data_IF_020102866613
#
_entry.id   IF_020102866613
#
_cell.length_a   1.000
_cell.length_b   1.000
_cell.length_c   1.000
_cell.angle_alpha   90.00
_cell.angle_beta   90.00
_cell.angle_gamma   90.00
#
_symmetry.space_group_name_H-M   'P 1'
#
loop_
_entity.id
_entity.type
_entity.pdbx_description
1 polymer ?
#
# COMPACT_ATOMS: atom_id res chain seq x y z
N UNK A 1 -12.12 5.80 12.48
CA UNK A 1 -11.00 5.57 12.11
C UNK A 1 -10.84 4.48 11.52
N UNK A 2 -11.02 3.30 12.56
CA UNK A 2 -10.89 1.45 12.09
C UNK A 2 -11.83 0.71 10.73
N UNK A 3 -12.88 1.76 10.44
CA UNK A 3 -13.09 1.40 8.78
C UNK A 3 -12.66 1.62 7.75
N UNK A 4 -11.84 2.83 7.69
CA UNK A 4 -10.98 3.04 6.28
C UNK A 4 -10.00 1.97 6.38
N UNK A 5 -9.09 1.71 7.41
CA UNK A 5 -7.95 0.76 7.20
C UNK A 5 -8.56 -0.89 6.86
N UNK A 6 -9.48 -0.96 7.29
CA UNK A 6 -10.08 -2.14 7.27
C UNK A 6 -10.52 -2.54 5.58
N UNK A 7 -10.96 -1.44 5.23
CA UNK A 7 -11.47 -1.11 3.62
C UNK A 7 -10.04 -1.75 2.87
N UNK A 8 -9.40 -1.02 3.45
CA UNK A 8 -7.89 -0.41 2.51
C UNK A 8 -6.96 -2.43 2.33
N UNK A 9 -6.78 -2.27 3.40
CA UNK A 9 -6.56 -3.75 4.14
C UNK A 9 -7.02 -5.02 3.02
N UNK A 10 -8.88 -4.72 3.16
CA UNK A 10 -9.45 -5.86 2.30
C UNK A 10 -8.93 -5.23 0.62
N UNK A 11 -8.71 -4.28 0.30
CA UNK A 11 -8.60 -3.72 -1.27
C UNK A 11 -6.87 -4.38 -1.41
N UNK A 12 -5.92 -4.06 -0.29
CA UNK A 12 -4.74 -4.42 -0.54
C UNK A 12 -4.69 -5.93 -0.67
N UNK A 13 -5.01 -6.91 0.20
CA UNK A 13 -5.24 -8.32 -0.28
C UNK A 13 -5.47 -9.07 -1.64
N UNK A 14 -6.26 -8.24 -2.19
CA UNK A 14 -6.85 -8.39 -3.54
C UNK A 14 -5.97 -8.05 -4.43
N UNK A 15 -5.32 -7.10 -4.34
CA UNK A 15 -4.75 -6.43 -5.70
C UNK A 15 -3.33 -7.04 -5.26
N UNK A 16 -2.65 -7.72 -3.98
CA UNK A 16 -1.53 -8.15 -3.81
C UNK A 16 -1.37 -9.14 -3.60
N UNK A 17 -1.57 -10.37 -3.26
CA UNK A 17 -1.73 -11.77 -2.67
C UNK A 17 -0.42 -11.91 -1.82
N UNK A 18 0.53 -11.04 -1.84
CA UNK A 18 1.71 -10.96 -0.71
C UNK A 18 1.68 -10.13 0.14
N UNK A 19 0.97 -9.20 -0.31
CA UNK A 19 0.79 -7.90 0.79
C UNK A 19 0.57 -8.71 2.41
N UNK A 20 2.10 -7.67 3.11
CA UNK A 20 1.88 -8.11 4.35
C UNK A 20 1.41 -7.02 5.26
N UNK A 21 0.14 -7.34 5.97
CA UNK A 21 -1.33 -6.54 6.63
C UNK A 21 0.14 -5.62 7.72
N UNK A 22 0.67 -6.42 8.56
CA UNK A 22 1.89 -5.95 9.53
C UNK A 22 2.76 -4.96 9.33
N UNK A 23 2.84 -4.80 7.94
CA UNK A 23 3.92 -3.46 7.61
C UNK A 23 3.36 -2.87 6.74
N UNK A 24 1.63 -2.66 6.73
CA UNK A 24 1.12 -1.29 6.34
C UNK A 24 1.39 0.10 6.99
N UNK A 25 2.03 1.12 6.74
CA UNK A 25 2.14 2.40 6.95
C UNK A 25 1.25 3.23 5.99
N UNK A 26 0.42 3.52 6.79
CA UNK A 26 -0.70 4.70 5.94
C UNK A 26 -0.04 6.25 6.11
N UNK A 27 0.90 6.74 5.42
CA UNK A 27 1.17 7.96 5.35
C UNK A 27 0.24 9.12 5.60
N UNK A 28 -0.82 9.18 4.59
CA UNK A 28 -1.72 10.07 4.20
C UNK A 28 -3.12 9.81 4.09
N UNK A 29 -4.73 10.60 4.19
CA UNK A 29 -5.64 10.02 4.31
C UNK A 29 -6.23 11.28 4.11
N UNK A 30 -7.27 11.05 3.00
CA UNK A 30 -8.16 12.30 2.32
C UNK A 30 -9.32 11.99 2.25
N UNK A 31 -10.35 12.25 3.10
CA UNK A 31 -11.83 12.30 3.15
C UNK A 31 -12.43 13.66 2.00
N UNK A 32 -13.23 13.17 1.58
CA UNK A 32 -14.27 13.88 0.46
C UNK A 32 -15.91 13.59 1.36
N UNK A 33 -15.97 14.73 1.25
CA UNK A 33 -17.80 14.27 2.04
C UNK A 33 -18.43 13.25 1.41
N UNK A 34 -18.38 11.78 1.87
CA UNK A 34 -19.64 10.88 2.20
C UNK A 34 -18.70 9.93 0.67
N UNK A 35 -18.04 10.26 0.04
CA UNK A 35 -18.39 9.80 -1.72
C UNK A 35 -16.78 9.11 -1.93
N UNK A 36 -16.00 9.41 -1.35
CA UNK A 36 -14.24 9.22 -1.46
C UNK A 36 -13.52 9.18 -0.32
N UNK A 37 -11.99 8.45 -0.08
CA UNK A 37 -11.30 8.19 0.47
C UNK A 37 -10.02 8.10 -0.63
N UNK A 38 -9.27 8.92 -0.48
CA UNK A 38 -7.94 8.79 -1.17
C UNK A 38 -6.70 8.11 -0.11
N UNK A 39 -6.30 7.40 -0.37
CA UNK A 39 -5.26 6.48 0.47
C UNK A 39 -3.89 6.73 -0.15
N UNK A 40 -2.91 7.10 0.76
CA UNK A 40 -1.35 6.74 0.07
C UNK A 40 -0.91 6.21 1.22
N UNK A 41 -0.13 5.62 0.78
CA UNK A 41 1.40 4.91 1.95
C UNK A 41 2.16 3.82 1.29
N UNK A 42 2.65 3.42 2.38
CA UNK A 42 3.40 1.61 1.57
C UNK A 42 3.08 0.49 2.42
N UNK A 43 4.14 -0.32 1.95
CA UNK A 43 4.01 -2.12 3.22
C UNK A 43 5.26 -2.47 2.32
N UNK A 44 5.65 -3.47 2.94
CA UNK A 44 6.39 -4.64 2.71
C UNK A 44 5.51 -5.78 1.88
N UNK A 45 6.02 -6.15 0.95
CA UNK A 45 5.80 -7.56 -0.23
C UNK A 45 7.06 -8.02 -0.52
N UNK A 46 7.36 -9.34 -0.88
CA UNK A 46 7.95 -10.11 -1.53
C UNK A 46 8.99 -9.67 -1.86
N UNK A 47 9.11 -8.65 -3.07
CA UNK A 47 9.82 -8.61 -3.34
C UNK A 47 10.74 -7.41 -3.54
N UNK A 48 9.92 -6.51 -2.10
CA UNK A 48 10.72 -5.05 -1.00
C UNK A 48 9.92 -4.18 -0.69
N UNK A 49 10.19 -2.82 -0.43
CA UNK A 49 9.03 -2.12 -0.48
C UNK A 49 7.76 -1.30 -1.55
N UNK A 50 6.92 -1.82 -1.36
CA UNK A 50 5.84 -1.12 -2.40
C UNK A 50 5.08 0.34 -1.49
N UNK A 51 4.91 1.45 -2.86
CA UNK A 51 4.00 2.26 -2.55
C UNK A 51 2.60 2.49 -3.13
N UNK A 52 1.92 3.00 -2.62
CA UNK A 52 0.11 2.87 -3.26
C UNK A 52 -0.27 4.01 -3.43
N UNK A 53 -1.16 4.17 -3.89
CA UNK A 53 -2.02 5.78 -3.75
C UNK A 53 -3.33 4.97 -4.27
N UNK A 54 -4.34 4.54 -3.47
CA UNK A 54 -5.29 4.05 -3.64
C UNK A 54 -6.87 4.73 -3.86
N UNK A 55 -7.93 5.12 -4.40
CA UNK A 55 -9.00 5.77 -4.15
C UNK A 55 -9.96 4.70 -3.87
N UNK A 56 -11.08 5.06 -2.69
CA UNK A 56 -12.25 3.79 -2.53
C UNK A 56 -13.33 4.66 -2.14
N UNK A 57 -14.51 4.07 -2.14
CA UNK A 57 -15.52 4.57 -2.09
C UNK A 57 -15.71 3.74 -0.55
N UNK A 58 -17.05 4.11 0.48
CA UNK A 58 -17.70 3.94 1.71
C UNK A 58 -18.10 1.88 1.18
N UNK A 59 -18.19 1.69 0.89
CA UNK A 59 -18.29 0.02 0.27
C UNK A 59 -17.03 -0.54 -0.40
N UNK A 60 -15.98 0.28 -0.61
CA UNK A 60 -14.59 -0.47 -1.11
C UNK A 60 -14.27 -0.34 -2.46
N UNK A 61 -15.35 0.06 -3.17
CA UNK A 61 -15.64 0.07 -4.69
C UNK A 61 -13.93 1.15 -4.84
N UNK A 62 -12.87 0.35 -5.40
CA UNK A 62 -11.45 1.14 -6.14
C UNK A 62 -12.22 1.99 -7.42
N UNK A 63 -11.72 2.83 -7.14
CA UNK A 63 -11.94 4.03 -8.28
C UNK A 63 -10.02 4.30 -8.70
N UNK A 64 -9.58 4.37 -8.20
CA UNK A 64 -7.67 4.33 -8.85
C UNK A 64 -6.80 3.22 -8.13
N UNK A 65 -5.75 2.46 -8.37
CA UNK A 65 -5.17 1.90 -7.94
C UNK A 65 -3.64 2.09 -8.46
N UNK A 66 -2.55 2.63 -7.82
CA UNK A 66 -1.63 2.42 -8.03
C UNK A 66 -0.61 2.43 -6.77
N UNK A 67 -0.32 1.03 -7.73
CA UNK A 67 1.01 0.48 -6.40
C UNK A 67 2.29 -0.44 -7.17
N UNK A 68 3.01 0.49 -7.01
CA UNK A 68 4.60 0.54 -7.49
C UNK A 68 5.62 0.04 -6.36
N UNK A 69 6.66 -0.62 -6.84
CA UNK A 69 7.77 -1.19 -6.16
C UNK A 69 8.56 -0.28 -6.55
N UNK A 70 9.04 0.04 -4.95
CA UNK A 70 9.75 1.67 -4.87
C UNK A 70 11.29 1.21 -4.33
N UNK A 71 11.18 -0.03 -3.89
CA UNK A 71 12.76 -0.48 -3.18
C UNK A 71 12.53 -1.83 -3.32
N UNK A 72 13.34 -2.57 -4.02
CA UNK A 72 13.73 -3.65 -4.62
C UNK A 72 14.61 -4.49 -3.72
N UNK A 73 13.88 -5.90 -3.02
CA UNK A 73 15.11 -6.14 -1.80
C UNK A 73 16.63 -6.74 -2.25
N UNK A 74 16.46 -7.07 -3.71
CA UNK A 74 17.80 -7.42 -4.19
C UNK A 74 18.66 -6.58 -4.43
N UNK A 75 17.87 -5.04 -4.82
CA UNK A 75 19.17 -3.86 -4.43
C UNK A 75 19.54 -3.54 -3.36
N UNK A 76 18.84 -3.71 -2.44
CA UNK A 76 19.34 -3.63 -0.53
C UNK A 76 20.81 -4.89 -0.63
N UNK A 77 20.34 -5.69 -1.31
CA UNK A 77 21.48 -7.12 -1.17
C UNK A 77 22.56 -6.57 -1.86
N UNK A 78 22.46 -6.22 -3.21
CA UNK A 78 24.08 -6.31 -4.11
C UNK A 78 24.21 -4.99 -3.70
N UNK A 79 24.06 -3.76 -2.75
CA UNK A 79 24.39 -2.86 -1.93
C UNK A 79 25.29 -2.88 -0.85
N UNK A 80 24.73 -4.09 0.04
CA UNK A 80 25.49 -4.53 1.32
C UNK A 80 26.87 -5.16 1.02
N UNK A 81 26.38 -6.60 -0.31
CA UNK A 81 27.20 -7.12 -0.84
C UNK A 81 28.80 -6.05 -1.25
N UNK A 82 28.38 -4.63 -1.88
CA UNK A 82 29.16 -3.90 -2.64
C UNK A 82 30.31 -3.35 -1.65
N UNK A 83 29.78 -3.18 -0.27
CA UNK A 83 30.18 -2.17 0.63
C UNK A 83 31.08 -2.78 1.59
N UNK A 84 31.27 -4.41 1.83
CA UNK A 84 31.97 -5.08 2.02
C UNK A 84 33.32 -4.90 1.71
#
# INVERSE_FOLDING_TARGET
MEDIRDILVKILKKEDPNFVEESLDVKYVQSYKNERYDVFGEFQGTHGVYEFAISFDRKGNVKRNHINLVRPSELDKELHDKLK
#
